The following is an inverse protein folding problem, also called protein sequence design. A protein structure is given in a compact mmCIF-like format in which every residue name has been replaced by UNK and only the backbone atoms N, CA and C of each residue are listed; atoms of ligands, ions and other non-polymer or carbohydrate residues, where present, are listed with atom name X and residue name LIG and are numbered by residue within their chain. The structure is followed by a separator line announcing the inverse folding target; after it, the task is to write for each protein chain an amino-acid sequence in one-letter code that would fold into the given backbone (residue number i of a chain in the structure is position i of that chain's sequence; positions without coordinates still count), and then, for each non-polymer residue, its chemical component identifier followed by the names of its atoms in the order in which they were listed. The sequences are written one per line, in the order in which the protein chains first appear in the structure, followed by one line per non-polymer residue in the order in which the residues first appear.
data_IF_830218878026
#
_entry.id   IF_830218878026
#
_cell.length_a   1.000
_cell.length_b   1.000
_cell.length_c   1.000
_cell.angle_alpha   90.00
_cell.angle_beta   90.00
_cell.angle_gamma   90.00
#
_symmetry.space_group_name_H-M   'P 1'
#
loop_
_entity.id
_entity.type
_entity.pdbx_description
1 polymer ?
#
# COMPACT_ATOMS: atom_id res chain seq x y z
N UNK A 1 -13.34 7.64 7.08
CA UNK A 1 -12.45 5.93 7.00
C UNK A 1 -13.52 5.49 8.29
N UNK A 2 -12.78 6.07 9.22
CA UNK A 2 -12.94 5.65 11.00
C UNK A 2 -14.60 5.08 11.00
N UNK A 3 -15.27 6.56 11.02
CA UNK A 3 -16.58 6.61 11.22
C UNK A 3 -17.67 5.32 10.34
N UNK A 4 -17.22 5.04 9.26
CA UNK A 4 -17.57 3.61 8.46
C UNK A 4 -17.49 2.70 8.78
N UNK A 5 -15.93 2.49 9.53
CA UNK A 5 -15.39 1.36 10.28
C UNK A 5 -16.23 0.89 11.57
N UNK A 6 -16.46 1.77 12.06
CA UNK A 6 -16.61 1.56 13.01
C UNK A 6 -18.43 0.94 13.25
N UNK A 7 -18.65 0.54 11.72
CA UNK A 7 -20.53 0.36 11.81
C UNK A 7 -20.33 -1.34 11.83
N UNK A 8 -21.78 -1.76 11.86
CA UNK A 8 -21.80 -3.35 11.58
C UNK A 8 -20.83 -4.04 10.24
N UNK A 9 -20.85 -5.05 10.63
CA UNK A 9 -19.82 -5.32 9.18
C UNK A 9 -20.79 -6.25 8.09
N UNK A 10 -21.97 -6.37 8.88
CA UNK A 10 -23.13 -6.66 7.63
C UNK A 10 -23.88 -5.47 7.25
N UNK A 11 -23.93 -4.25 7.18
CA UNK A 11 -24.18 -3.22 6.51
C UNK A 11 -23.10 -1.80 5.87
N UNK A 12 -22.06 -2.13 6.46
CA UNK A 12 -20.45 -0.43 5.88
C UNK A 12 -19.67 -2.23 4.93
N UNK A 13 -19.31 -1.30 3.78
CA UNK A 13 -17.93 -1.82 3.50
C UNK A 13 -17.20 -0.38 2.72
N UNK A 14 -15.47 -0.57 2.66
CA UNK A 14 -14.87 0.28 2.52
C UNK A 14 -14.30 -0.16 1.19
N UNK A 15 -14.24 0.47 0.15
CA UNK A 15 -13.53 -0.13 -1.00
C UNK A 15 -11.91 1.27 -1.53
N UNK A 16 -10.91 1.11 -1.65
CA UNK A 16 -9.81 1.97 -1.52
C UNK A 16 -9.47 1.68 -3.13
N UNK A 17 -9.78 1.36 -4.17
CA UNK A 17 -9.56 0.97 -5.91
C UNK A 17 -8.05 1.57 -5.92
N UNK A 18 -6.97 1.43 -6.64
CA UNK A 18 -5.65 2.16 -6.93
C UNK A 18 -5.81 2.33 -8.41
N UNK A 19 -6.70 1.99 -9.01
CA UNK A 19 -6.99 2.75 -10.40
C UNK A 19 -8.49 3.04 -11.07
N UNK A 20 -8.54 3.63 -11.87
CA UNK A 20 -9.83 3.45 -12.85
C UNK A 20 -10.83 2.47 -12.92
N UNK A 21 -9.90 1.09 -13.53
CA UNK A 21 -10.13 -0.37 -13.66
C UNK A 21 -10.91 -0.59 -12.28
N UNK A 22 -10.14 -1.08 -11.34
CA UNK A 22 -10.54 -1.22 -10.40
C UNK A 22 -11.76 -0.19 -10.08
N UNK A 23 -11.39 1.11 -9.86
CA UNK A 23 -12.82 2.08 -9.63
C UNK A 23 -14.14 1.57 -10.69
N UNK A 24 -13.74 1.13 -11.27
CA UNK A 24 -15.31 0.68 -12.34
C UNK A 24 -15.48 -0.72 -11.66
N UNK A 25 -14.87 -1.90 -11.44
CA UNK A 25 -15.29 -2.97 -11.03
C UNK A 25 -16.03 -2.51 -9.52
N UNK A 26 -15.36 -2.05 -8.50
CA UNK A 26 -16.01 -1.55 -7.14
C UNK A 26 -17.41 -0.90 -7.11
N UNK A 27 -17.72 -0.12 -8.82
CA UNK A 27 -18.74 0.67 -8.42
C UNK A 27 -19.73 -0.05 -9.23
N UNK A 28 -19.45 -1.00 -10.48
CA UNK A 28 -20.41 -1.85 -10.41
C UNK A 28 -20.79 -2.50 -9.73
N UNK A 29 -20.18 -3.76 -8.95
CA UNK A 29 -20.81 -4.15 -7.52
C UNK A 29 -21.18 -3.36 -6.73
N UNK A 30 -21.07 -1.67 -6.24
CA UNK A 30 -22.10 -1.05 -5.51
C UNK A 30 -23.30 -0.61 -6.10
N UNK A 31 -23.48 -0.11 -7.13
CA UNK A 31 -25.36 -0.20 -7.91
C UNK A 31 -25.42 -1.77 -8.30
N UNK A 32 -24.99 -2.64 -7.72
CA UNK A 32 -26.04 -3.47 -7.75
C UNK A 32 -26.44 -4.50 -6.14
N UNK A 33 -25.46 -4.05 -5.37
CA UNK A 33 -25.79 -4.32 -3.94
C UNK A 33 -26.71 -3.99 -3.44
N UNK A 34 -27.03 -4.20 -2.20
CA UNK A 34 -28.60 -3.42 -1.27
C UNK A 34 -28.12 -3.28 -0.11
N UNK A 35 -28.73 -2.95 0.70
CA UNK A 35 -29.02 -2.37 2.20
C UNK A 35 -27.50 -2.65 2.83
N UNK A 36 -26.03 -2.03 1.75
CA UNK A 36 -25.12 -1.68 1.83
C UNK A 36 -24.75 -0.27 1.90
N UNK A 37 -24.30 0.38 2.92
CA UNK A 37 -23.82 1.50 3.02
C UNK A 37 -21.82 1.45 2.38
N UNK A 38 -21.66 1.77 1.14
CA UNK A 38 -20.37 1.59 0.47
C UNK A 38 -19.82 2.82 0.44
N UNK A 39 -18.48 3.03 1.10
CA UNK A 39 -17.38 3.92 1.15
C UNK A 39 -16.53 3.77 0.28
N UNK A 40 -16.90 4.19 -1.11
CA UNK A 40 -15.28 4.34 -2.02
C UNK A 40 -14.71 5.66 -1.70
N UNK A 41 -13.42 5.39 -1.36
CA UNK A 41 -11.86 6.29 -1.65
C UNK A 41 -11.18 6.16 -2.69
N UNK A 42 -11.37 7.52 -3.36
CA UNK A 42 -10.47 7.60 -4.65
C UNK A 42 -9.60 9.26 -4.77
N UNK A 43 -8.73 9.26 -5.42
CA UNK A 43 -7.96 10.70 -6.34
C UNK A 43 -8.92 10.54 -7.68
N UNK A 44 -8.69 12.13 -7.35
CA UNK A 44 -9.34 12.54 -8.79
C UNK A 44 -8.20 12.89 -9.99
N UNK A 45 -6.59 13.08 -9.18
CA UNK A 45 -5.44 13.07 -10.26
C UNK A 45 -5.08 12.91 -11.00
N UNK A 46 -4.81 12.85 -11.99
CA UNK A 46 -3.62 12.31 -12.95
C UNK A 46 -3.27 11.08 -12.43
N UNK A 47 -3.15 10.12 -12.29
CA UNK A 47 -2.51 9.02 -12.19
C UNK A 47 -2.45 7.71 -13.40
N UNK A 48 -0.93 6.60 -12.51
CA UNK A 48 -1.15 5.55 -13.40
C UNK A 48 -2.16 4.67 -13.52
N UNK A 49 -1.97 3.70 -14.31
CA UNK A 49 -3.30 2.53 -14.13
C UNK A 49 -2.61 1.44 -14.41
N UNK A 50 -2.88 0.37 -13.50
CA UNK A 50 -1.55 -0.56 -12.88
C UNK A 50 -2.37 -1.66 -13.41
N UNK A 51 -3.83 -2.15 -13.31
CA UNK A 51 -4.06 -3.13 -13.59
C UNK A 51 -5.22 -3.13 -15.14
N UNK A 52 -5.27 -3.80 -16.18
CA UNK A 52 -6.22 -4.20 -17.18
C UNK A 52 -7.50 -4.76 -16.51
N UNK A 53 -8.86 -4.63 -17.32
CA UNK A 53 -9.98 -4.60 -16.58
C UNK A 53 -10.39 -6.11 -16.29
N UNK A 54 -9.59 -7.08 -17.07
CA UNK A 54 -9.88 -8.29 -16.63
C UNK A 54 -9.24 -8.62 -15.25
N UNK A 55 -7.79 -8.38 -14.97
CA UNK A 55 -7.35 -8.38 -14.07
C UNK A 55 -8.06 -7.34 -12.72
N UNK A 56 -8.18 -6.44 -13.04
CA UNK A 56 -8.93 -5.09 -11.84
C UNK A 56 -10.10 -6.20 -11.61
N UNK A 57 -10.83 -6.85 -12.19
CA UNK A 57 -12.20 -7.46 -11.98
C UNK A 57 -11.85 -8.66 -11.01
N UNK A 58 -10.83 -9.54 -11.13
CA UNK A 58 -10.55 -10.58 -9.92
C UNK A 58 -10.05 -10.30 -9.09
N UNK A 59 -9.17 -8.81 -9.34
CA UNK A 59 -8.83 -8.14 -7.95
C UNK A 59 -9.59 -7.97 -6.88
N UNK A 60 -10.92 -7.13 -7.48
CA UNK A 60 -11.93 -6.30 -6.93
C UNK A 60 -13.11 -7.54 -6.25
N UNK A 61 -13.08 -8.46 -6.89
CA UNK A 61 -13.39 -9.83 -6.29
C UNK A 61 -13.01 -10.40 -5.16
N UNK A 62 -11.43 -10.46 -5.22
CA UNK A 62 -10.49 -10.95 -3.77
C UNK A 62 -10.97 -9.84 -2.82
N UNK A 63 -10.79 -8.78 -3.16
CA UNK A 63 -10.66 -7.68 -2.46
C UNK A 63 -9.20 -7.83 -1.50
N UNK A 64 -8.35 -8.63 -1.96
CA UNK A 64 -6.62 -8.08 -2.02
C UNK A 64 -6.08 -8.98 -2.82
N UNK A 65 -5.04 -8.74 -3.36
CA UNK A 65 -3.89 -9.53 -4.14
C UNK A 65 -2.67 -9.21 -3.99
N UNK A 66 -1.36 -10.56 -4.12
CA UNK A 66 -0.30 -10.54 -4.17
C UNK A 66 -0.22 -9.96 -6.08
N UNK A 67 0.71 -8.68 -6.20
CA UNK A 67 1.05 -8.61 -7.53
C UNK A 67 2.21 -8.77 -7.99
N UNK A 68 2.51 -9.89 -8.38
CA UNK A 68 4.03 -10.63 -8.95
C UNK A 68 4.63 -9.78 -9.50
N UNK A 69 4.11 -9.54 -10.63
CA UNK A 69 4.91 -8.09 -11.70
C UNK A 69 5.29 -7.00 -10.96
N UNK A 70 5.33 -6.30 -9.42
CA UNK A 70 6.18 -5.99 -9.04
C UNK A 70 6.51 -5.99 -7.86
N UNK A 71 6.59 -7.30 -6.96
CA UNK A 71 7.52 -7.73 -6.76
C UNK A 71 8.79 -8.89 -6.88
N UNK A 72 9.94 -9.40 -6.36
CA UNK A 72 10.49 -10.57 -7.16
C UNK A 72 10.76 -11.82 -5.75
N UNK A 73 9.68 -11.90 -5.47
CA UNK A 73 9.62 -13.08 -4.37
C UNK A 73 9.35 -14.21 -5.07
N UNK A 74 9.17 -14.43 -6.08
CA UNK A 74 8.76 -15.58 -6.64
C UNK A 74 7.73 -16.73 -6.27
N UNK A 75 6.93 -16.30 -5.41
CA UNK A 75 6.40 -16.88 -4.45
C UNK A 75 6.77 -17.83 -3.47
N UNK A 76 8.06 -17.19 -3.15
CA UNK A 76 8.63 -17.94 -2.11
C UNK A 76 8.39 -17.44 -0.52
N UNK A 77 9.19 -17.37 0.62
CA UNK A 77 9.40 -16.62 1.15
C UNK A 77 9.70 -15.34 1.43
N UNK A 78 9.49 -13.95 1.20
CA UNK A 78 9.94 -12.96 1.40
C UNK A 78 10.47 -12.54 2.28
N UNK A 79 11.65 -11.77 2.46
CA UNK A 79 12.20 -10.72 3.09
C UNK A 79 11.42 -9.57 3.98
N UNK A 80 10.27 -9.19 3.15
CA UNK A 80 9.62 -8.43 3.47
C UNK A 80 8.35 -7.96 2.53
N UNK A 81 7.29 -7.76 3.09
CA UNK A 81 6.07 -7.90 2.41
C UNK A 81 5.56 -5.95 1.89
N UNK A 82 5.90 -5.89 1.00
CA UNK A 82 5.20 -4.23 0.62
C UNK A 82 3.38 -4.18 0.71
N UNK A 83 3.11 -3.92 1.51
CA UNK A 83 0.93 -3.77 1.04
C UNK A 83 0.70 -2.45 1.10
N UNK A 84 0.24 -1.86 0.23
CA UNK A 84 -1.24 -0.66 0.01
C UNK A 84 -2.30 -0.97 -0.01
N UNK A 85 -3.24 -0.01 0.50
CA UNK A 85 -4.30 0.60 0.24
C UNK A 85 -4.87 1.80 0.40
N UNK A 86 -5.39 2.09 -0.77
CA UNK A 86 -5.76 3.45 -1.76
C UNK A 86 -4.47 3.92 -2.88
N UNK A 87 -5.06 4.79 -3.57
CA UNK A 87 -4.25 5.23 -4.71
C UNK A 87 -3.17 5.93 -4.56
N UNK A 88 -2.65 6.74 -3.48
CA UNK A 88 -1.42 6.97 -3.45
C UNK A 88 -0.54 6.20 -2.73
N UNK A 89 -1.21 5.79 -1.60
CA UNK A 89 -0.46 4.23 -0.90
C UNK A 89 0.02 3.46 -2.00
N UNK A 90 -0.82 3.02 -2.80
CA UNK A 90 -0.45 2.20 -3.99
C UNK A 90 0.96 2.66 -5.29
N UNK A 91 0.87 3.73 -5.26
CA UNK A 91 2.00 4.34 -6.55
C UNK A 91 3.39 4.24 -5.36
N UNK A 92 3.11 4.75 -4.07
CA UNK A 92 4.30 5.31 -3.32
C UNK A 92 4.88 3.44 -2.79
N UNK A 93 4.02 2.76 -3.02
CA UNK A 93 4.37 1.51 -2.39
C UNK A 93 5.40 0.58 -4.33
N UNK A 94 4.48 0.51 -4.88
CA UNK A 94 4.67 0.24 -6.10
C UNK A 94 6.43 0.85 -6.49
N UNK A 95 6.35 2.08 -6.31
CA UNK A 95 7.46 2.92 -6.14
C UNK A 95 8.78 2.87 -5.77
N UNK A 96 8.64 2.30 -4.66
CA UNK A 96 9.71 1.87 -3.39
C UNK A 96 9.51 0.24 -3.81
N UNK A 97 8.67 -0.80 -4.45
CA UNK A 97 9.30 -2.30 -4.78
C UNK A 97 10.40 -1.90 -5.85
N UNK A 98 9.84 -0.76 -6.67
CA UNK A 98 10.66 -0.59 -7.97
C UNK A 98 12.41 0.01 -7.26
N UNK A 99 12.64 0.78 -6.36
CA UNK A 99 13.49 1.02 -6.06
C UNK A 99 14.86 -0.31 -5.27
N UNK A 100 13.46 -0.93 -4.55
CA UNK A 100 14.41 -2.22 -3.95
C UNK A 100 14.88 -2.81 -4.83
N UNK A 101 14.10 -3.40 -6.18
CA UNK A 101 14.23 -3.95 -7.46
C UNK A 101 15.91 -3.93 -7.59
N UNK A 102 15.73 -2.12 -7.96
CA UNK A 102 17.09 -1.40 -8.62
C UNK A 102 17.98 -1.69 -7.65
N UNK A 103 18.17 -1.47 -5.95
CA UNK A 103 19.16 -0.55 -5.32
C UNK A 103 19.77 -2.26 -4.33
N UNK A 104 18.82 -2.98 -4.23
CA UNK A 104 18.80 -4.15 -3.72
C UNK A 104 18.26 -5.63 -4.07
N UNK A 105 18.62 -5.95 -5.28
CA UNK A 105 17.75 -7.05 -5.72
C UNK A 105 17.93 -8.45 -5.05
N UNK A 106 18.96 -8.70 -4.05
CA UNK A 106 18.43 -9.80 -3.46
C UNK A 106 17.60 -9.65 -2.21
N UNK A 107 17.35 -8.83 -2.08
CA UNK A 107 15.58 -9.04 -0.92
C UNK A 107 14.43 -9.54 -2.16
N UNK A 108 13.70 -10.07 -1.55
CA UNK A 108 12.81 -11.27 -1.76
C UNK A 108 11.61 -9.89 -1.33
N UNK A 109 10.71 -8.88 -2.28
CA UNK A 109 9.79 -8.26 -1.82
C UNK A 109 8.52 -8.76 -2.62
N UNK A 110 7.49 -8.74 -1.63
CA UNK A 110 6.06 -9.41 -1.85
C UNK A 110 5.86 -8.12 -2.42
N UNK A 111 4.87 -7.66 -3.18
CA UNK A 111 3.72 -6.44 -3.46
C UNK A 111 2.58 -6.97 -2.86
N UNK A 112 1.55 -6.62 -1.90
CA UNK A 112 0.01 -7.01 -1.87
C UNK A 112 -0.60 -5.54 -1.83
N UNK A 113 -1.66 -5.40 -2.70
CA UNK A 113 -2.68 -4.77 -2.95
C UNK A 113 -3.74 -4.97 -2.22
N UNK A 114 -4.51 -3.98 -1.34
CA UNK A 114 -5.91 -4.27 -0.70
C UNK A 114 -6.78 -3.31 -1.00
N UNK A 115 -8.31 -3.55 -2.29
CA UNK A 115 -9.12 -2.89 -2.36
C UNK A 115 -10.44 -2.83 -1.37
N UNK A 116 -10.43 -4.38 -0.95
CA UNK A 116 -11.37 -4.12 -0.57
C UNK A 116 -10.88 -3.82 1.49
N UNK A 117 -11.18 -3.04 1.92
CA UNK A 117 -10.11 -3.03 3.31
C UNK A 117 -10.99 -3.80 4.56
N UNK A 118 -12.20 -4.39 4.84
CA UNK A 118 -12.86 -4.94 5.27
C UNK A 118 -12.53 -6.61 5.51
N UNK A 119 -11.74 -6.68 4.11
CA UNK A 119 -10.65 -8.19 4.19
C UNK A 119 -10.20 -8.49 5.16
N UNK A 120 -8.99 -7.46 5.73
CA UNK A 120 -8.57 -7.40 6.73
C UNK A 120 -8.31 -8.34 7.65
N UNK A 121 -10.08 -8.38 8.46
CA UNK A 121 -10.79 -8.68 9.47
C UNK A 121 -10.50 -10.29 9.51
N UNK A 122 -10.38 -10.78 10.53
CA UNK A 122 -10.69 -12.39 10.46
C UNK A 122 -12.07 -12.75 10.39
N UNK A 123 -12.45 -13.67 9.69
CA UNK A 123 -13.59 -14.05 9.11
C UNK A 123 -14.52 -14.38 10.30
N UNK A 124 -14.32 -14.70 11.37
CA UNK A 124 -15.14 -14.67 12.83
C UNK A 124 -15.43 -13.35 13.53
N UNK A 125 -14.63 -12.44 13.11
CA UNK A 125 -14.81 -10.85 13.70
C UNK A 125 -15.67 -10.01 12.72
N UNK A 126 -15.86 -10.30 11.03
CA UNK A 126 -16.19 -9.73 10.03
C UNK A 126 -16.78 -10.66 9.05
N UNK A 127 -18.25 -10.75 8.16
CA UNK A 127 -18.51 -11.29 7.33
C UNK A 127 -17.91 -11.45 5.94
N UNK A 128 -16.93 -10.36 5.68
CA UNK A 128 -16.34 -9.94 4.46
C UNK A 128 -14.57 -10.69 4.78
N UNK A 129 -14.30 -10.81 6.11
CA UNK A 129 -12.72 -10.86 6.61
C UNK A 129 -12.28 -12.52 6.15
N UNK A 130 -10.86 -12.36 5.59
CA UNK A 130 -10.41 -13.26 4.77
C UNK A 130 -10.35 -14.68 5.94
N UNK A 131 -10.55 -16.09 5.69
CA UNK A 131 -10.12 -17.13 6.23
C UNK A 131 -8.75 -17.08 7.03
N UNK A 132 -7.81 -17.42 7.38
CA UNK A 132 -6.94 -17.58 8.11
C UNK A 132 -5.44 -17.99 6.75
N UNK A 133 -6.15 -18.90 6.23
CA UNK A 133 -5.13 -19.69 5.19
C UNK A 133 -5.02 -18.50 3.76
N UNK A 134 -6.49 -17.60 3.15
CA UNK A 134 -6.30 -16.69 2.52
C UNK A 134 -5.42 -15.89 3.11
N UNK A 135 -5.44 -15.13 4.37
CA UNK A 135 -4.24 -13.81 4.89
C UNK A 135 -3.09 -14.43 4.87
N UNK A 136 -2.88 -15.51 5.40
CA UNK A 136 -1.10 -16.17 5.08
C UNK A 136 -0.76 -16.17 3.79
N UNK A 137 -1.84 -16.23 2.60
CA UNK A 137 -0.83 -16.28 1.45
C UNK A 137 -0.54 -15.26 0.40
N UNK A 138 -1.50 -14.11 1.28
CA UNK A 138 -0.95 -12.56 0.92
C UNK A 138 -0.08 -12.22 2.09
N UNK A 139 0.12 -11.96 3.28
CA UNK A 139 0.90 -11.57 3.86
C UNK A 139 1.79 -12.78 4.92
N UNK A 140 1.91 -13.89 4.79
CA UNK A 140 2.68 -15.04 5.05
C UNK A 140 2.17 -14.73 6.91
N UNK A 141 2.84 -15.93 7.50
CA UNK A 141 3.41 -16.39 8.99
C UNK A 141 3.63 -14.90 9.86
N UNK A 142 4.87 -14.81 9.35
CA UNK A 142 6.07 -14.52 9.80
C UNK A 142 6.80 -13.07 9.13
N UNK A 143 6.95 -13.42 8.11
CA UNK A 143 7.79 -11.80 7.24
C UNK A 143 7.18 -10.76 7.80
N UNK A 144 7.93 -9.69 7.99
CA UNK A 144 7.35 -8.10 7.98
C UNK A 144 6.78 -7.42 7.33
N UNK A 145 5.30 -6.91 7.93
CA UNK A 145 4.79 -5.88 6.57
C UNK A 145 5.43 -4.89 6.37
N UNK A 146 5.25 -4.21 5.47
CA UNK A 146 5.12 -2.22 5.62
C UNK A 146 3.84 -2.07 4.94
N UNK A 147 2.87 -1.60 5.97
CA UNK A 147 1.67 -1.42 4.91
C UNK A 147 1.61 0.36 4.81
N UNK A 148 1.69 0.40 3.87
CA UNK A 148 0.53 2.06 2.92
C UNK A 148 -0.19 2.25 3.17
N UNK A 149 -1.18 3.00 4.19
CA UNK A 149 -2.31 3.08 4.04
C UNK A 149 -2.65 4.47 3.92
N UNK A 150 -3.98 4.67 3.15
CA UNK A 150 -4.84 6.45 2.62
C UNK A 150 -4.95 7.16 4.29
N UNK A 151 -5.41 5.81 5.05
CA UNK A 151 -6.32 6.58 6.58
C UNK A 151 -5.02 6.44 7.75
N UNK A 152 -5.80 6.66 8.77
CA UNK A 152 -5.20 6.76 10.24
C UNK A 152 -4.22 5.17 10.20
N UNK A 153 -3.28 5.05 10.66
CA UNK A 153 -2.33 3.78 10.68
C UNK A 153 -3.65 2.70 12.04
N UNK A 154 -3.84 3.51 12.78
CA UNK A 154 -4.97 2.75 13.98
C UNK A 154 -5.94 2.01 13.30
N UNK A 155 -6.23 2.18 12.07
CA UNK A 155 -7.06 1.49 11.58
C UNK A 155 -6.99 0.06 11.25
N UNK A 156 -5.56 0.29 10.57
CA UNK A 156 -5.24 -1.42 9.92
C UNK A 156 -4.60 -2.55 11.20
N UNK A 157 -4.30 -1.81 12.46
CA UNK A 157 -3.75 -2.43 13.64
C UNK A 157 -5.33 -2.91 14.57
N UNK A 158 -6.10 -2.21 14.61
CA UNK A 158 -7.56 -2.59 14.77
C UNK A 158 -7.45 -3.95 13.88
N UNK A 159 -7.63 -3.73 12.72
CA UNK A 159 -8.33 -4.37 11.70
C UNK A 159 -7.91 -6.23 11.60
N UNK A 160 -6.07 -6.02 11.84
CA UNK A 160 -5.10 -7.41 12.19
C UNK A 160 -5.71 -8.00 12.75
N UNK A 161 -6.44 -7.34 13.97
CA UNK A 161 -6.37 -7.84 15.43
C UNK A 161 -6.56 -9.78 15.08
N UNK A 162 -5.73 -10.53 15.69
CA UNK A 162 -6.68 -11.78 15.87
C UNK A 162 -5.82 -12.45 14.84
N UNK A 163 -5.39 -11.71 13.93
CA UNK A 163 -4.33 -12.65 12.92
C UNK A 163 -2.51 -13.06 13.64
N UNK A 164 -2.28 -14.13 12.32
CA UNK A 164 -1.14 -14.36 13.15
C UNK A 164 0.08 -13.08 13.14
N UNK A 165 0.81 -13.39 14.57
CA UNK A 165 1.97 -12.58 14.65
C UNK A 165 1.89 -11.03 14.10
N UNK A 166 0.99 -10.41 14.66
CA UNK A 166 -0.03 -8.83 13.97
C UNK A 166 0.98 -7.73 14.14
N UNK A 167 2.52 -8.06 15.57
CA UNK A 167 3.18 -7.03 15.78
C UNK A 167 4.30 -6.66 14.47
N UNK A 168 3.85 -7.39 13.83
CA UNK A 168 5.17 -7.49 12.04
C UNK A 168 4.41 -6.37 11.13
N UNK A 169 3.36 -5.80 11.43
CA UNK A 169 2.94 -4.86 10.62
C UNK A 169 2.88 -3.45 10.74
N UNK A 170 3.56 -2.74 10.30
CA UNK A 170 4.70 -1.65 10.27
C UNK A 170 3.63 -0.60 9.31
N UNK A 171 2.79 0.15 9.88
CA UNK A 171 1.74 1.11 8.96
C UNK A 171 2.32 1.98 8.83
N UNK A 172 2.23 2.47 7.50
CA UNK A 172 2.50 4.01 7.20
C UNK A 172 1.30 4.76 6.64
N UNK A 173 0.80 5.63 7.19
CA UNK A 173 -0.29 6.18 6.94
C UNK A 173 -0.46 7.78 7.38
N UNK A 174 -1.42 8.59 7.20
CA UNK A 174 -1.92 10.00 7.71
C UNK A 174 -1.75 9.76 9.19
N UNK A 175 -1.36 10.95 9.42
CA UNK A 175 -0.29 11.14 10.80
C UNK A 175 -0.40 12.36 11.24
N UNK A 176 -1.34 13.19 10.95
CA UNK A 176 -2.07 14.51 11.53
C UNK A 176 -0.69 15.51 10.69
N UNK A 177 0.07 15.22 9.88
CA UNK A 177 0.79 16.15 8.92
C UNK A 177 0.54 16.43 7.95
N UNK A 178 0.53 17.89 7.48
CA UNK A 178 0.14 19.05 6.43
C UNK A 178 -0.48 20.09 6.05
N UNK A 179 0.29 21.11 5.23
CA UNK A 179 -0.29 22.24 4.62
C UNK A 179 -0.24 22.18 3.49
N UNK A 180 -0.57 23.89 3.09
CA UNK A 180 -0.59 23.77 1.47
C UNK A 180 1.00 23.78 0.89
N UNK A 181 1.03 22.61 0.22
CA UNK A 181 2.56 22.28 -0.30
C UNK A 181 2.17 20.98 -1.60
N UNK A 182 3.13 20.54 -2.32
CA UNK A 182 3.42 20.12 -3.51
C UNK A 182 2.87 18.79 -3.01
N UNK A 183 2.08 17.73 -3.93
CA UNK A 183 1.45 16.46 -3.79
C UNK A 183 2.22 15.38 -2.70
N UNK A 184 3.31 15.71 -3.68
CA UNK A 184 4.92 14.59 -2.89
C UNK A 184 4.98 14.76 -1.51
N UNK A 185 5.55 16.51 -1.06
CA UNK A 185 5.54 16.66 0.02
C UNK A 185 4.44 15.90 1.09
N UNK A 186 3.25 16.03 0.76
CA UNK A 186 2.68 15.70 1.74
C UNK A 186 2.59 14.42 1.76
N UNK A 187 3.07 13.80 1.27
CA UNK A 187 3.21 11.83 1.87
C UNK A 187 4.97 11.83 2.50
N UNK A 188 5.61 12.73 2.38
CA UNK A 188 6.66 12.71 2.80
C UNK A 188 6.30 13.20 4.32
N UNK A 189 5.48 14.22 4.42
CA UNK A 189 5.79 14.61 6.14
C UNK A 189 4.82 13.53 6.64
N UNK A 190 3.93 12.76 6.33
CA UNK A 190 2.99 11.71 6.56
C UNK A 190 4.45 10.44 6.37
N UNK A 191 5.78 10.47 6.59
CA UNK A 191 6.44 9.29 6.41
C UNK A 191 6.26 7.64 5.29
N UNK A 192 5.39 8.51 4.42
CA UNK A 192 4.75 7.51 3.59
C UNK A 192 4.99 7.48 1.92
N UNK A 193 6.55 8.32 1.74
CA UNK A 193 6.56 8.36 0.76
C UNK A 193 7.58 7.00 0.56
N UNK A 194 7.64 6.59 -1.00
CA UNK A 194 8.50 5.48 -1.40
C UNK A 194 9.82 5.53 -0.84
N UNK A 195 10.34 6.92 -0.50
CA UNK A 195 11.96 6.34 -0.05
C UNK A 195 11.78 6.51 1.22
N UNK A 196 10.81 6.97 2.37
CA UNK A 196 10.30 5.71 3.84
C UNK A 196 10.28 4.87 3.79
N UNK A 197 9.23 4.07 2.45
CA UNK A 197 8.68 2.76 2.47
C UNK A 197 10.05 2.57 2.06
N UNK A 198 10.67 2.32 1.25
CA UNK A 198 11.93 1.16 1.31
C UNK A 198 12.96 1.39 2.01
N UNK A 199 12.74 2.85 2.50
CA UNK A 199 13.86 2.82 4.12
C UNK A 199 13.16 1.80 5.50
N UNK A 200 11.97 1.31 5.55
CA UNK A 200 11.33 0.87 6.08
C UNK A 200 11.13 -0.56 5.99
N UNK A 201 11.18 -1.08 4.89
CA UNK A 201 11.24 -2.39 4.45
C UNK A 201 12.73 -2.98 4.68
N UNK A 202 13.75 -2.24 4.18
CA UNK A 202 15.32 -2.71 4.53
C UNK A 202 15.79 -2.73 5.71
N UNK A 203 14.85 -1.64 6.70
CA UNK A 203 15.10 -1.86 8.56
C UNK A 203 14.70 -3.15 8.88
N UNK A 204 13.09 -3.71 8.22
CA UNK A 204 12.41 -4.74 8.68
C UNK A 204 12.97 -6.27 7.80
N UNK A 205 13.80 -6.30 7.29
CA UNK A 205 14.39 -7.32 6.38
C UNK A 205 15.80 -7.63 7.46
N UNK A 206 15.39 -7.64 8.40
CA UNK A 206 17.15 -7.58 9.20
C UNK A 206 18.20 -8.09 9.17
N UNK A 207 18.11 -9.35 8.56
CA UNK A 207 19.66 -10.33 8.83
C UNK A 207 20.35 -9.74 7.31
N UNK A 208 19.62 -8.76 6.43
CA UNK A 208 19.87 -8.31 4.67
C UNK A 208 20.60 -7.36 4.97
N UNK A 209 20.06 -6.12 5.81
CA UNK A 209 20.67 -4.72 5.87
C UNK A 209 21.70 -4.32 5.18
N UNK A 210 22.60 -5.11 6.08
CA UNK A 210 24.38 -4.65 4.85
C UNK A 210 24.23 -4.89 3.41
N UNK A 211 23.37 -5.30 2.78
CA UNK A 211 22.80 -5.63 1.57
C UNK A 211 22.25 -4.45 0.84
N UNK A 212 21.84 -3.27 1.37
CA UNK A 212 21.31 -2.18 0.96
C UNK A 212 21.72 -0.82 1.49
N UNK A 213 23.16 -0.75 1.84
CA UNK A 213 23.30 0.37 1.78
C UNK A 213 23.62 1.79 1.04
N UNK A 214 23.82 1.15 -0.44
CA UNK A 214 23.51 1.86 -1.54
C UNK A 214 22.13 2.57 -1.84
N UNK A 215 21.33 1.86 -1.53
CA UNK A 215 19.25 2.37 -1.28
C UNK A 215 19.43 2.70 -0.01
N UNK A 216 19.83 2.76 1.00
CA UNK A 216 19.78 3.88 2.26
C UNK A 216 19.97 4.97 2.17
N UNK A 217 21.33 5.52 1.09
CA UNK A 217 22.14 6.54 1.10
C UNK A 217 21.34 7.20 -0.09
N UNK A 218 20.96 6.46 -1.43
CA UNK A 218 20.12 6.98 -2.06
C UNK A 218 18.60 7.31 -1.81
N UNK A 219 17.84 7.11 -0.94
CA UNK A 219 16.32 7.38 0.02
C UNK A 219 17.08 8.51 0.30
N UNK A 220 18.04 8.56 1.63
CA UNK A 220 18.41 9.46 2.45
C UNK A 220 18.91 10.99 1.82
N UNK A 221 19.37 10.66 0.86
CA UNK A 221 19.95 11.98 -0.26
C UNK A 221 18.75 12.68 -1.08
N UNK A 222 17.75 11.69 -1.21
CA UNK A 222 16.26 12.21 -1.92
C UNK A 222 15.37 12.83 -1.07
N UNK A 223 15.48 12.32 -0.28
CA UNK A 223 14.70 13.02 1.24
C UNK A 223 15.36 14.53 1.17
N UNK A 224 16.55 14.40 1.80
CA UNK A 224 16.91 15.80 1.36
C UNK A 224 17.50 16.88 0.40
N UNK A 225 17.50 16.30 -0.98
CA UNK A 225 16.90 16.97 -2.14
C UNK A 225 15.76 17.25 -2.32
N UNK A 226 14.53 16.62 -1.79
CA UNK A 226 13.29 17.27 -1.96
C UNK A 226 12.87 18.45 -1.04
N UNK A 227 13.84 17.99 0.48
CA UNK A 227 13.25 19.83 1.12
C UNK A 227 13.68 20.79 0.76
N UNK A 228 14.96 21.04 -0.25
CA UNK A 228 15.27 21.94 -0.63
C UNK A 228 14.59 22.37 -2.04
N UNK A 229 14.63 21.07 -3.05
CA UNK A 229 13.72 21.40 -3.92
C UNK A 229 12.14 22.46 -4.23
N UNK A 230 11.64 20.94 -3.35
CA UNK A 230 9.96 21.91 -2.92
C UNK A 230 9.76 23.72 -2.78
N UNK A 231 10.98 24.43 -1.79
CA UNK A 231 10.68 25.36 -1.63
C UNK A 231 11.53 26.51 -2.34
N UNK A 232 12.20 25.67 -3.19
CA UNK A 232 13.33 26.82 -4.55
C UNK A 232 12.15 26.74 -5.77
N UNK A 233 11.53 25.58 -5.85
CA UNK A 233 10.90 24.97 -7.43
C UNK A 233 9.38 25.32 -7.12
N UNK A 234 8.79 25.11 -5.70
CA UNK A 234 7.28 24.72 -5.76
C UNK A 234 6.55 23.82 -6.56
N UNK A 235 7.09 23.15 -6.95
CA UNK A 235 6.40 21.48 -7.40
C UNK A 235 7.40 20.76 -6.76
N UNK A 236 7.60 19.51 -7.02
CA UNK A 236 7.77 17.95 -6.76
C UNK A 236 9.04 17.79 -7.88
N UNK A 237 9.96 17.03 -7.66
CA UNK A 237 10.99 16.92 -8.18
C UNK A 237 10.71 15.75 -9.29
N UNK A 238 11.52 16.24 -10.07
CA UNK A 238 11.25 15.79 -11.93
C UNK A 238 11.19 13.98 -11.77
N UNK A 239 12.38 13.50 -10.65
CA UNK A 239 11.99 12.08 -10.55
C UNK A 239 11.14 11.24 -9.90
N UNK A 240 10.28 12.42 -9.14
CA UNK A 240 9.10 11.64 -8.42
C UNK A 240 7.28 12.29 -9.87
N UNK A 241 7.44 12.79 -10.41
CA UNK A 241 6.63 13.85 -11.37
C UNK A 241 6.25 12.50 -12.75
N UNK A 242 8.09 12.46 -13.14
CA UNK A 242 7.75 11.83 -14.26
C UNK A 242 7.85 9.84 -14.39
N UNK A 243 8.11 9.72 -13.18
CA UNK A 243 8.36 8.21 -12.24
C UNK A 243 7.17 7.66 -13.03
N UNK A 244 7.89 6.67 -14.21
CA UNK A 244 7.05 5.68 -14.45
C UNK A 244 7.32 4.48 -14.29
N UNK A 245 6.65 3.39 -14.02
CA UNK A 245 7.15 1.94 -14.05
C UNK A 245 7.82 1.99 -15.23
N UNK A 246 9.32 1.27 -15.09
CA UNK A 246 9.98 0.53 -15.89
C UNK A 246 10.47 -1.33 -15.82
N UNK A 247 10.33 -2.17 -16.35
CA UNK A 247 10.50 -3.53 -16.26
C UNK A 247 12.43 -2.93 -15.72
N UNK A 248 12.93 -3.80 -14.45
CA UNK A 248 14.49 -3.63 -13.76
C UNK A 248 14.96 -4.99 -14.88
#
# INVERSE_FOLDING_TARGET
IDVVLSKKGTVSRIYLPPDANCLLSVADHCFRSRNYVNLIVIDKQPQLQWLDMTSAIEHCARGASVWSWAGNDEGTNPDVILAAAGDIPTLETVAAAWLLRRFAPQLRVRVVNVVDLMTLFARRFHPHGLEEAAFVELFTRDAPVVFAFHGYQRAIHEMVHGRPNVDRFHVRGFNEEGTTTTPFDMVVRNEMSRYHLALEAVRRASPTAGRAAALVEHCEAMLARHQTWIREHLEDMPDVREWKWTET
#
